data_IF_388194910995
#
_entry.id   IF_388194910995
#
_cell.length_a   1.000
_cell.length_b   1.000
_cell.length_c   1.000
_cell.angle_alpha   90.00
_cell.angle_beta   90.00
_cell.angle_gamma   90.00
#
_symmetry.space_group_name_H-M   'P 1'
#
loop_
_entity.id
_entity.type
_entity.pdbx_description
1 polymer ?
#
# COMPACT_ATOMS: atom_id res chain seq x y z
N UNK A 1 -18.43 -17.24 8.49
CA UNK A 1 -17.71 -18.46 9.11
C UNK A 1 -17.55 -17.90 10.86
N UNK A 2 -18.04 -17.83 11.84
CA UNK A 2 -17.25 -17.36 12.73
C UNK A 2 -15.94 -17.08 12.98
N UNK A 3 -15.29 -16.24 13.57
CA UNK A 3 -13.86 -15.89 13.67
C UNK A 3 -12.91 -16.87 14.51
N UNK A 4 -11.83 -17.01 14.28
CA UNK A 4 -10.80 -17.31 15.62
C UNK A 4 -10.21 -16.54 16.33
N UNK A 5 -10.76 -16.33 17.97
CA UNK A 5 -9.79 -15.49 18.21
C UNK A 5 -8.51 -16.09 18.85
N UNK A 6 -7.48 -15.24 19.07
CA UNK A 6 -6.40 -15.82 19.87
C UNK A 6 -6.08 -14.63 21.06
N UNK A 7 -5.46 -15.24 22.07
CA UNK A 7 -4.89 -14.39 22.87
C UNK A 7 -3.95 -13.24 22.48
N UNK A 8 -3.66 -12.40 23.51
CA UNK A 8 -2.58 -11.56 23.19
C UNK A 8 -1.32 -11.98 23.60
N UNK A 9 -0.40 -11.87 22.62
CA UNK A 9 1.00 -12.15 23.11
C UNK A 9 1.61 -11.36 24.09
N UNK A 10 2.12 -12.50 24.71
CA UNK A 10 2.57 -12.39 26.12
C UNK A 10 3.90 -11.46 26.05
N UNK A 11 4.95 -11.25 25.16
CA UNK A 11 5.64 -9.64 24.72
C UNK A 11 5.24 -8.17 24.97
N UNK A 12 3.36 -8.39 24.45
CA UNK A 12 2.95 -6.80 24.63
C UNK A 12 2.92 -7.10 25.82
N UNK A 13 3.28 -5.33 26.57
CA UNK A 13 3.07 -4.79 27.68
C UNK A 13 1.60 -4.49 27.85
N UNK A 14 0.63 -4.34 29.65
CA UNK A 14 -0.31 -4.15 29.78
C UNK A 14 -0.84 -2.86 29.02
N UNK A 15 0.21 -1.58 29.13
CA UNK A 15 -0.82 -0.61 28.57
C UNK A 15 -1.29 -0.42 27.05
N UNK A 16 -0.33 -1.44 26.30
CA UNK A 16 -0.16 -1.56 25.00
C UNK A 16 -2.02 -2.30 24.65
N UNK A 17 -1.96 -3.72 25.55
CA UNK A 17 -2.84 -4.00 25.44
C UNK A 17 -3.99 -3.32 25.45
N UNK A 18 -4.07 -2.51 26.67
CA UNK A 18 -5.10 -1.95 27.23
C UNK A 18 -5.74 -0.82 26.36
N UNK A 19 -4.69 -0.01 25.46
CA UNK A 19 -4.67 0.87 24.30
C UNK A 19 -5.65 0.43 23.43
N UNK A 20 -4.99 -1.02 23.13
CA UNK A 20 -6.07 -1.89 21.77
C UNK A 20 -7.84 -2.05 22.49
N UNK A 21 -7.52 -1.94 23.55
CA UNK A 21 -8.95 -2.79 24.29
C UNK A 21 -10.20 -1.28 23.87
N UNK A 22 -9.10 -0.15 24.67
CA UNK A 22 -9.82 0.89 24.86
C UNK A 22 -10.03 1.96 23.00
N UNK A 23 -9.60 0.97 22.04
CA UNK A 23 -9.72 1.65 20.68
C UNK A 23 -11.15 0.38 20.47
N UNK A 24 -11.77 -0.53 20.82
CA UNK A 24 -12.58 -1.44 20.85
C UNK A 24 -12.16 -2.68 20.17
N UNK A 25 -10.74 -3.07 20.41
CA UNK A 25 -10.57 -3.99 20.00
C UNK A 25 -9.89 -5.54 21.67
N UNK A 26 -11.07 -6.36 21.09
CA UNK A 26 -10.99 -6.82 22.59
C UNK A 26 -9.87 -7.97 22.83
N UNK A 27 -9.76 -8.84 21.37
CA UNK A 27 -8.99 -9.40 21.40
C UNK A 27 -8.63 -9.51 20.03
N UNK A 28 -7.31 -9.69 19.71
CA UNK A 28 -6.82 -10.42 18.52
C UNK A 28 -7.14 -11.37 17.78
N UNK A 29 -7.36 -11.60 16.32
CA UNK A 29 -7.51 -12.51 15.59
C UNK A 29 -6.28 -13.71 15.10
N UNK A 30 -6.28 -14.95 15.02
CA UNK A 30 -5.20 -16.14 14.82
C UNK A 30 -4.55 -15.51 14.07
N UNK A 31 -4.81 -14.91 12.59
CA UNK A 31 -3.66 -14.72 11.56
C UNK A 31 -2.73 -13.58 11.98
N UNK A 32 -3.62 -12.54 12.98
CA UNK A 32 -2.99 -11.38 13.18
C UNK A 32 -1.51 -11.68 14.25
N UNK A 33 -1.92 -12.75 15.28
CA UNK A 33 -0.92 -13.09 16.14
C UNK A 33 0.12 -13.91 15.85
N UNK A 34 -0.25 -14.70 15.10
CA UNK A 34 0.90 -15.59 14.04
C UNK A 34 1.72 -14.39 13.02
N UNK A 35 1.32 -13.39 12.18
CA UNK A 35 1.67 -12.58 11.74
C UNK A 35 2.94 -12.21 13.09
N UNK A 36 2.44 -11.65 13.91
CA UNK A 36 2.93 -10.46 15.02
C UNK A 36 4.31 -11.35 15.56
N UNK A 37 4.08 -12.81 15.43
CA UNK A 37 5.10 -13.65 16.25
C UNK A 37 6.29 -13.71 14.89
N UNK A 38 5.95 -13.77 14.03
CA UNK A 38 7.19 -13.82 13.07
C UNK A 38 7.85 -13.04 12.91
N UNK A 39 6.91 -11.95 12.79
CA UNK A 39 7.83 -9.99 13.17
C UNK A 39 8.77 -9.80 13.80
N UNK A 40 7.97 -10.41 15.42
CA UNK A 40 8.60 -10.38 16.62
C UNK A 40 10.07 -11.43 16.67
N UNK A 41 10.12 -12.69 15.98
CA UNK A 41 11.47 -13.14 16.00
C UNK A 41 12.43 -12.82 14.67
N UNK A 42 11.70 -11.79 13.98
CA UNK A 42 12.74 -10.89 13.37
C UNK A 42 12.79 -11.37 11.86
N UNK A 43 11.90 -12.49 11.32
CA UNK A 43 11.56 -12.80 10.05
C UNK A 43 10.47 -11.93 9.22
N UNK A 44 11.27 -11.88 8.09
CA UNK A 44 10.39 -11.05 6.62
C UNK A 44 8.97 -11.57 6.69
N UNK A 45 8.05 -11.22 6.59
CA UNK A 45 6.77 -11.32 6.65
C UNK A 45 6.01 -10.98 5.77
N UNK A 46 5.01 -11.26 4.84
CA UNK A 46 3.86 -11.26 4.39
C UNK A 46 2.63 -11.52 4.56
N UNK A 47 1.42 -10.85 5.04
CA UNK A 47 0.42 -10.53 5.45
C UNK A 47 -0.77 -10.56 4.53
N UNK A 48 -1.26 -12.18 3.61
CA UNK A 48 -2.20 -11.83 2.70
C UNK A 48 -3.40 -11.74 2.58
N UNK A 49 -4.27 -11.38 3.77
CA UNK A 49 -5.89 -11.68 3.94
C UNK A 49 -6.39 -10.49 2.99
N UNK A 50 -7.94 -10.98 3.23
CA UNK A 50 -9.30 -10.15 2.64
C UNK A 50 -8.85 -8.64 2.82
N UNK A 51 -9.56 -7.90 2.29
CA UNK A 51 -9.77 -6.91 2.75
C UNK A 51 -10.75 -6.38 4.03
N UNK A 52 -10.28 -5.56 4.89
CA UNK A 52 -11.84 -5.64 6.37
C UNK A 52 -10.77 -7.17 7.31
N UNK A 53 -9.93 -7.77 6.82
CA UNK A 53 -9.70 -8.89 8.06
C UNK A 53 -8.50 -8.12 9.82
N UNK A 54 -8.31 -6.99 9.57
CA UNK A 54 -7.70 -6.13 10.23
C UNK A 54 -6.07 -6.38 10.09
N UNK A 55 -5.20 -6.49 8.88
CA UNK A 55 -4.16 -6.50 8.76
C UNK A 55 -3.27 -5.65 9.39
N UNK A 56 -3.67 -4.46 9.81
CA UNK A 56 -3.30 -3.59 10.31
C UNK A 56 -2.25 -3.67 12.06
N UNK A 57 -3.95 -3.98 12.57
CA UNK A 57 -3.34 -4.70 13.71
C UNK A 57 -2.22 -5.49 13.81
N UNK A 58 -2.21 -6.92 13.02
CA UNK A 58 -0.85 -7.34 12.81
C UNK A 58 0.77 -7.10 12.87
N UNK A 59 0.96 -6.09 12.11
CA UNK A 59 2.03 -5.34 11.85
C UNK A 59 1.87 -4.32 12.78
N UNK A 60 1.16 -3.40 13.80
CA UNK A 60 1.27 -2.43 14.42
C UNK A 60 1.46 -3.11 16.08
N UNK A 61 0.54 -4.13 15.94
CA UNK A 61 1.24 -5.09 17.76
C UNK A 61 2.93 -5.13 17.46
N UNK A 62 3.76 -6.04 16.34
CA UNK A 62 5.21 -6.21 17.16
C UNK A 62 5.98 -4.49 16.80
N UNK A 63 5.77 -3.72 15.86
CA UNK A 63 5.97 -2.43 15.51
C UNK A 63 6.00 -1.27 16.97
N UNK A 64 4.56 -1.35 17.75
CA UNK A 64 4.26 -0.65 18.98
C UNK A 64 4.96 -0.61 19.26
N UNK A 65 4.99 -1.88 20.07
CA UNK A 65 6.14 -3.46 21.49
C UNK A 65 7.64 -2.58 20.77
N UNK A 66 8.36 -2.55 19.76
CA UNK A 66 9.44 -2.67 19.49
C UNK A 66 10.01 -0.89 19.83
N UNK A 67 9.19 0.37 19.15
CA UNK A 67 9.21 1.53 19.68
C UNK A 67 9.38 1.89 20.98
N UNK A 68 8.41 0.97 22.14
CA UNK A 68 8.81 1.27 23.05
C UNK A 68 9.83 1.08 24.05
N UNK A 69 10.58 0.13 23.41
CA UNK A 69 11.80 -0.63 24.34
C UNK A 69 12.66 0.74 24.10
N UNK A 70 13.87 0.66 25.42
CA UNK A 70 14.32 1.42 25.43
C UNK A 70 15.60 1.33 24.62
N UNK A 71 15.72 2.31 24.64
CA UNK A 71 17.29 2.63 24.13
C UNK A 71 18.83 1.80 23.84
N UNK A 72 18.64 1.05 23.16
CA UNK A 72 19.90 -0.38 22.91
C UNK A 72 20.97 0.44 22.38
N UNK A 73 21.99 0.57 23.02
CA UNK A 73 23.25 0.68 22.76
C UNK A 73 24.07 -0.56 22.37
N UNK A 74 24.57 -1.20 21.61
CA UNK A 74 25.86 -1.90 21.64
C UNK A 74 27.28 -1.85 21.54
N UNK A 75 27.87 -1.59 22.50
CA UNK A 75 28.93 -1.13 22.65
C UNK A 75 30.01 0.18 23.15
N UNK A 76 30.65 0.01 23.54
CA UNK A 76 31.13 1.57 24.04
C UNK A 76 31.48 2.66 22.64
N UNK A 77 30.41 3.59 22.96
CA UNK A 77 30.87 4.99 22.12
C UNK A 77 29.83 5.16 20.83
N UNK A 78 28.87 4.34 20.94
CA UNK A 78 27.71 4.44 20.37
C UNK A 78 26.83 5.15 21.27
N UNK A 79 26.18 6.53 20.05
CA UNK A 79 25.18 7.02 20.88
C UNK A 79 23.51 6.11 20.78
N UNK A 80 22.82 5.93 22.50
CA UNK A 80 21.91 5.39 22.44
C UNK A 80 20.67 5.64 21.62
N UNK A 81 20.54 4.74 20.32
CA UNK A 81 19.24 4.74 19.09
C UNK A 81 18.60 4.54 19.20
N UNK A 82 16.85 5.67 19.37
CA UNK A 82 15.81 5.68 19.70
C UNK A 82 15.15 4.01 18.87
N UNK A 83 14.88 3.37 18.93
CA UNK A 83 13.81 2.61 18.20
C UNK A 83 13.24 3.38 17.33
N UNK A 84 13.22 2.79 16.12
CA UNK A 84 12.51 3.62 14.52
C UNK A 84 11.75 2.14 13.98
N UNK A 85 10.84 2.68 13.29
CA UNK A 85 9.99 2.53 12.25
C UNK A 85 9.73 2.90 10.82
N UNK A 86 9.00 2.16 9.44
CA UNK A 86 9.29 3.44 8.60
C UNK A 86 8.31 2.27 7.84
N UNK A 87 6.85 3.35 7.88
CA UNK A 87 6.25 2.75 6.74
C UNK A 87 5.98 3.00 5.12
N UNK A 88 5.30 2.23 4.67
CA UNK A 88 5.35 2.64 2.99
C UNK A 88 4.11 2.50 3.04
N UNK A 89 3.21 3.61 1.96
CA UNK A 89 2.11 3.36 1.66
C UNK A 89 2.30 3.34 -0.11
N UNK A 90 1.43 3.27 -0.83
CA UNK A 90 1.53 3.88 -2.15
C UNK A 90 0.94 4.95 -2.84
N UNK A 91 -0.02 5.27 -1.69
CA UNK A 91 -0.71 6.84 -1.80
C UNK A 91 -0.44 7.55 -0.50
N UNK A 92 -0.40 9.05 -0.72
CA UNK A 92 -0.25 10.03 0.21
C UNK A 92 -1.48 9.74 1.12
N UNK A 93 -2.76 9.38 0.83
CA UNK A 93 -4.10 9.55 1.30
C UNK A 93 -4.15 8.39 2.24
N UNK A 94 -3.28 7.05 1.88
CA UNK A 94 -3.46 5.97 2.87
C UNK A 94 -1.95 6.59 3.93
N UNK A 95 -1.15 6.85 3.72
CA UNK A 95 0.03 7.07 4.86
C UNK A 95 -0.88 8.32 5.64
N UNK A 96 -1.24 8.97 5.41
CA UNK A 96 -2.61 9.92 6.73
C UNK A 96 -3.30 9.52 6.97
N UNK A 97 -3.42 8.21 6.26
CA UNK A 97 -5.29 7.50 7.27
C UNK A 97 -4.45 6.22 8.09
N UNK A 98 -3.37 5.71 7.76
CA UNK A 98 -3.11 5.22 8.82
C UNK A 98 -2.22 5.73 10.10
N UNK A 99 -1.52 6.81 9.33
CA UNK A 99 -1.07 7.87 10.58
C UNK A 99 -2.06 7.88 11.75
N UNK A 100 -2.99 8.63 11.44
CA UNK A 100 -4.43 8.72 12.43
C UNK A 100 -4.49 7.15 12.85
N UNK A 101 -5.15 6.06 12.03
CA UNK A 101 -5.00 4.68 12.65
C UNK A 101 -3.87 4.52 14.05
N UNK A 102 -2.95 4.36 13.49
CA UNK A 102 -2.04 4.44 13.99
C UNK A 102 -1.63 5.03 15.32
N UNK A 103 -2.15 6.33 15.07
CA UNK A 103 -2.42 7.70 16.42
C UNK A 103 -3.56 7.05 17.53
N UNK A 104 -4.30 6.31 17.22
CA UNK A 104 -5.40 6.24 18.00
C UNK A 104 -5.04 5.30 19.09
N UNK A 105 -3.86 4.08 18.46
CA UNK A 105 -3.47 3.29 19.02
C UNK A 105 -1.85 3.24 19.62
N UNK A 106 -1.53 4.13 19.28
CA UNK A 106 -0.40 3.92 19.91
C UNK A 106 -0.28 5.03 21.33
N UNK A 107 0.74 4.47 22.13
CA UNK A 107 1.11 5.25 23.04
C UNK A 107 1.59 6.37 22.94
N UNK A 108 1.52 7.43 23.95
CA UNK A 108 2.31 8.82 24.09
C UNK A 108 3.57 8.56 23.70
N UNK A 109 4.37 7.69 24.19
CA UNK A 109 5.46 8.01 23.77
C UNK A 109 5.94 7.61 22.34
N UNK A 110 5.10 6.95 21.67
CA UNK A 110 5.51 6.84 20.07
C UNK A 110 5.16 8.12 19.56
N UNK A 111 5.77 8.36 18.68
CA UNK A 111 5.90 10.23 17.92
C UNK A 111 5.69 9.59 16.40
N UNK A 112 5.05 9.86 15.94
CA UNK A 112 4.12 9.53 14.79
C UNK A 112 4.12 10.96 13.39
N UNK A 113 5.09 10.71 12.29
CA UNK A 113 5.49 11.53 11.10
C UNK A 113 5.24 11.33 9.93
N UNK A 114 3.92 11.90 9.38
CA UNK A 114 3.56 11.93 7.93
C UNK A 114 4.69 12.45 6.75
N UNK A 115 5.67 11.79 6.03
CA UNK A 115 6.21 12.28 5.06
C UNK A 115 6.02 12.43 3.69
N UNK A 116 5.58 13.35 3.25
CA UNK A 116 4.77 13.17 1.48
C UNK A 116 5.52 14.57 1.02
N UNK A 117 5.37 14.64 -0.02
CA UNK A 117 5.33 15.72 -1.48
C UNK A 117 5.03 17.31 -0.82
N UNK A 118 3.55 16.86 -0.10
CA UNK A 118 3.06 18.54 0.37
C UNK A 118 3.91 18.68 1.98
N UNK A 119 4.39 18.04 2.64
CA UNK A 119 4.83 17.77 3.82
C UNK A 119 5.64 19.41 3.69
N UNK A 120 5.27 20.38 4.68
CA UNK A 120 5.85 21.52 5.10
C UNK A 120 7.53 21.19 5.41
N UNK A 121 7.90 22.34 5.71
CA UNK A 121 9.62 21.74 6.71
C UNK A 121 9.71 21.84 8.23
N UNK A 122 8.39 22.51 8.65
CA UNK A 122 8.47 21.81 10.08
C UNK A 122 8.22 20.56 10.14
N UNK A 123 7.16 19.84 9.69
CA UNK A 123 6.78 18.34 8.98
C UNK A 123 7.80 17.41 8.64
N UNK A 124 8.67 17.97 7.87
CA UNK A 124 9.81 16.89 7.67
C UNK A 124 10.88 17.38 8.51
N UNK A 125 11.26 18.75 9.45
CA UNK A 125 11.73 18.41 10.88
C UNK A 125 11.35 17.75 11.36
N UNK A 126 10.33 17.21 12.05
CA UNK A 126 9.72 16.78 12.62
C UNK A 126 10.02 15.39 12.45
N UNK A 127 9.28 14.86 11.46
CA UNK A 127 9.92 13.68 11.26
C UNK A 127 11.32 12.88 10.58
N UNK A 128 12.06 13.74 10.66
CA UNK A 128 13.28 13.65 10.93
C UNK A 128 14.27 13.46 12.04
N UNK A 129 13.56 14.39 12.95
CA UNK A 129 14.33 14.65 14.15
C UNK A 129 13.88 13.96 15.42
N UNK A 130 12.53 13.92 15.17
CA UNK A 130 11.39 13.37 16.52
C UNK A 130 10.47 12.47 16.52
N UNK A 131 10.18 11.90 15.01
CA UNK A 131 8.83 10.91 14.78
C UNK A 131 10.11 9.82 14.66
N UNK A 132 9.48 8.45 15.24
CA UNK A 132 9.92 7.27 16.06
C UNK A 132 9.04 6.25 14.50
N UNK A 133 7.75 7.11 14.46
CA UNK A 133 7.42 6.14 13.53
C UNK A 133 6.95 7.08 11.92
N UNK A 134 7.57 6.91 11.38
CA UNK A 134 7.59 7.59 9.76
C UNK A 134 6.95 6.98 8.68
N UNK A 135 5.61 7.47 8.37
CA UNK A 135 4.77 7.13 7.38
C UNK A 135 5.13 8.01 6.14
N UNK A 136 5.03 7.21 5.27
CA UNK A 136 5.68 7.81 3.91
C UNK A 136 5.66 6.91 2.75
N UNK A 137 6.20 7.58 1.29
CA UNK A 137 5.66 6.72 -0.01
C UNK A 137 7.49 6.58 -0.42
N UNK A 138 7.50 5.53 -1.58
CA UNK A 138 8.54 5.25 -2.12
C UNK A 138 9.37 6.31 -3.31
N UNK A 139 8.30 7.47 -3.39
CA UNK A 139 8.76 8.54 -4.36
C UNK A 139 9.82 9.38 -3.30
N UNK A 140 9.87 9.68 -1.68
CA UNK A 140 10.17 10.37 -0.99
C UNK A 140 10.97 9.51 -0.32
N UNK A 141 10.80 8.75 -0.27
CA UNK A 141 12.01 7.59 -0.12
C UNK A 141 13.48 8.08 -1.19
N UNK A 142 13.12 7.56 -2.28
CA UNK A 142 13.75 7.83 -3.28
C UNK A 142 14.36 9.12 -3.52
N UNK A 143 13.62 10.15 -3.56
CA UNK A 143 14.13 11.41 -3.99
C UNK A 143 14.70 12.55 -2.93
N UNK A 144 14.29 11.89 -1.72
CA UNK A 144 14.24 12.91 -0.19
C UNK A 144 15.11 12.22 0.50
N UNK A 145 14.90 11.10 0.87
CA UNK A 145 15.13 10.67 1.79
C UNK A 145 17.06 9.62 2.15
N UNK A 146 16.84 8.86 0.91
CA UNK A 146 18.03 7.79 0.42
C UNK A 146 19.49 8.86 0.22
N UNK A 147 18.76 9.94 -0.61
CA UNK A 147 19.90 10.72 -1.09
C UNK A 147 20.71 11.67 -0.10
N UNK A 148 19.90 11.98 0.79
CA UNK A 148 20.18 12.40 2.05
C UNK A 148 20.22 11.62 3.31
N UNK A 149 20.69 10.71 3.42
CA UNK A 149 20.76 9.53 4.23
C UNK A 149 21.65 10.22 5.92
N UNK A 150 22.34 10.77 5.58
CA UNK A 150 23.63 10.89 6.84
C UNK A 150 22.74 12.37 7.67
N UNK A 151 20.98 12.82 6.77
CA UNK A 151 20.70 13.61 7.47
C UNK A 151 19.07 13.36 8.56
N UNK A 152 19.13 11.59 7.62
CA UNK A 152 18.50 10.59 8.35
C UNK A 152 18.55 9.32 9.14
N UNK A 153 20.23 9.79 9.50
CA UNK A 153 21.12 8.76 10.24
C UNK A 153 20.55 8.25 11.82
N UNK A 154 19.70 8.90 12.38
CA UNK A 154 18.74 8.67 13.37
C UNK A 154 18.14 7.76 13.17
N UNK A 155 16.85 7.64 12.25
CA UNK A 155 15.98 7.20 11.98
C UNK A 155 16.48 6.01 11.49
N UNK A 156 17.70 5.76 10.33
CA UNK A 156 17.99 4.59 9.52
C UNK A 156 18.63 3.79 10.43
N UNK A 157 19.28 4.47 11.14
CA UNK A 157 20.51 3.45 12.38
C UNK A 157 19.17 2.78 13.50
N UNK A 158 17.97 3.28 13.73
CA UNK A 158 17.53 3.16 14.70
C UNK A 158 15.95 2.04 13.78
N UNK A 159 16.17 1.88 12.91
CA UNK A 159 15.02 0.76 11.95
C UNK A 159 14.94 -0.20 12.58
N UNK A 160 13.75 -0.92 13.22
CA UNK A 160 13.67 -2.08 13.69
C UNK A 160 12.58 -2.32 12.57
N UNK A 161 12.00 -1.91 12.06
CA UNK A 161 10.71 -2.46 11.15
C UNK A 161 10.51 -1.78 9.99
N UNK A 162 10.30 -2.04 9.15
CA UNK A 162 9.93 -1.13 7.83
C UNK A 162 8.62 -2.28 7.30
N UNK A 163 7.29 -1.56 7.39
CA UNK A 163 5.95 -2.00 6.64
C UNK A 163 5.75 -1.68 5.54
N UNK A 164 5.36 -2.86 4.49
CA UNK A 164 5.34 -2.00 3.11
C UNK A 164 3.70 -1.98 2.89
N UNK A 165 2.72 -1.41 3.10
CA UNK A 165 1.35 -1.70 2.60
C UNK A 165 1.29 -1.83 1.19
N UNK A 166 -0.33 -2.64 1.02
CA UNK A 166 -0.89 -2.70 -0.31
C UNK A 166 0.69 -3.22 -1.51
N UNK A 167 1.72 -3.79 -0.76
CA UNK A 167 2.35 -4.68 -1.61
C UNK A 167 2.16 -5.34 -3.00
N UNK A 168 1.18 -6.07 -2.82
CA UNK A 168 0.51 -6.06 -4.84
C UNK A 168 0.26 -5.22 -5.51
N UNK A 169 0.28 -3.61 -5.18
CA UNK A 169 0.35 -2.68 -6.14
C UNK A 169 1.96 -2.08 -6.43
N UNK A 170 3.33 -2.93 -6.23
CA UNK A 170 4.69 -2.48 -6.03
C UNK A 170 4.71 -3.62 -7.72
N UNK A 171 4.13 -3.30 -8.71
CA UNK A 171 4.28 -4.64 -9.51
C UNK A 171 4.70 -4.03 -10.83
N UNK A 172 4.79 -4.03 -11.83
CA UNK A 172 5.71 -4.20 -12.85
C UNK A 172 6.70 -3.09 -13.05
N UNK A 173 6.52 -2.09 -13.64
CA UNK A 173 8.16 -1.35 -13.78
C UNK A 173 8.10 -0.62 -12.58
N UNK A 174 7.07 0.18 -12.28
CA UNK A 174 7.15 0.45 -10.82
C UNK A 174 7.51 -0.31 -9.79
N UNK A 175 6.99 -1.39 -9.40
CA UNK A 175 7.72 -2.36 -8.79
C UNK A 175 9.04 -3.11 -8.25
N UNK A 176 9.35 -3.01 -9.76
CA UNK A 176 10.93 -3.30 -9.94
C UNK A 176 11.65 -2.04 -9.62
N UNK A 177 11.30 -0.69 -9.63
CA UNK A 177 11.86 0.63 -9.10
C UNK A 177 12.01 0.61 -7.88
N UNK A 178 10.55 -0.09 -7.36
CA UNK A 178 10.49 0.22 -5.66
C UNK A 178 11.37 -0.55 -4.79
N UNK A 179 11.17 -2.11 -5.53
CA UNK A 179 12.54 -3.25 -5.19
C UNK A 179 13.66 -2.36 -4.97
N UNK A 180 14.09 -1.91 -5.90
CA UNK A 180 15.54 -0.96 -5.76
C UNK A 180 15.48 -0.01 -4.78
N UNK A 181 14.45 0.81 -4.63
CA UNK A 181 14.64 1.47 -3.62
C UNK A 181 14.86 1.13 -1.81
N UNK A 182 13.88 -0.30 -2.20
CA UNK A 182 14.01 -1.23 -1.22
C UNK A 182 15.73 -1.51 -0.60
N UNK A 183 16.05 -2.24 -1.98
CA UNK A 183 17.61 -2.47 -1.80
C UNK A 183 18.46 -1.55 -1.12
N UNK A 184 18.10 -0.21 -1.48
CA UNK A 184 18.96 1.35 -1.41
C UNK A 184 18.86 1.32 0.39
N UNK A 185 17.36 1.38 0.62
CA UNK A 185 17.23 1.24 2.31
C UNK A 185 17.61 0.29 2.92
N UNK A 186 17.73 -0.96 2.78
CA UNK A 186 18.42 -1.72 3.67
C UNK A 186 19.50 -1.24 3.72
N UNK A 187 20.51 -1.71 2.10
CA UNK A 187 21.95 -1.30 2.79
C UNK A 187 22.28 0.12 3.47
N UNK A 188 21.37 0.92 3.18
CA UNK A 188 22.38 2.58 4.26
C UNK A 188 21.63 1.82 5.25
N UNK A 189 20.84 1.45 5.84
CA UNK A 189 20.08 1.24 7.47
C UNK A 189 21.32 0.42 8.00
N UNK A 190 21.90 -0.67 7.10
CA UNK A 190 23.38 -1.70 7.39
C UNK A 190 24.26 -0.54 7.70
N UNK A 191 24.29 -0.34 7.35
CA UNK A 191 25.75 1.22 7.23
C UNK A 191 25.44 2.08 8.32
N UNK A 192 24.31 2.37 8.46
CA UNK A 192 23.94 2.82 9.85
C UNK A 192 23.75 2.05 10.94
N UNK A 193 23.96 0.68 10.64
CA UNK A 193 23.85 -0.29 11.95
C UNK A 193 22.60 -0.78 12.16
N UNK A 194 21.60 -0.66 11.16
CA UNK A 194 20.42 -1.09 11.83
C UNK A 194 20.06 -2.33 10.53
N UNK A 195 19.52 -3.41 10.81
CA UNK A 195 19.00 -3.99 9.74
C UNK A 195 17.27 -4.78 10.38
N UNK A 196 16.48 -3.87 9.34
CA UNK A 196 15.13 -4.04 10.05
C UNK A 196 14.35 -5.19 9.16
N UNK A 197 13.45 -5.34 10.07
CA UNK A 197 12.86 -6.76 9.46
C UNK A 197 11.49 -6.28 8.96
N UNK A 198 11.43 -6.48 7.33
CA UNK A 198 10.43 -6.36 6.41
C UNK A 198 9.10 -7.16 6.69
N UNK A 199 7.93 -6.35 6.92
CA UNK A 199 6.82 -6.78 7.09
C UNK A 199 5.30 -6.38 5.88
N UNK A 200 5.08 -7.07 4.89
CA UNK A 200 4.45 -6.67 4.27
C UNK A 200 3.39 -6.59 4.35
N UNK A 201 2.05 -6.11 3.90
CA UNK A 201 0.57 -6.12 3.97
C UNK A 201 -0.10 -5.97 2.43
N UNK A 202 -0.76 -7.30 2.05
CA UNK A 202 -1.22 -7.30 0.42
C UNK A 202 -2.86 -7.72 0.51
N UNK A 203 -3.26 -7.68 -0.34
CA UNK A 203 -4.22 -8.35 -0.63
C UNK A 203 -3.97 -9.88 -0.89
N UNK A 204 -4.91 -10.83 -1.02
CA UNK A 204 -4.65 -12.40 -1.69
C UNK A 204 -3.74 -12.26 -3.14
N UNK A 205 -2.64 -12.51 -2.89
CA UNK A 205 -2.07 -13.00 -4.15
C UNK A 205 -1.23 -14.64 -4.03
N UNK A 206 -1.53 -14.76 -5.42
CA UNK A 206 -1.12 -16.28 -4.96
C UNK A 206 0.51 -16.85 -4.65
N UNK A 207 1.31 -16.02 -5.87
CA UNK A 207 2.60 -15.92 -5.10
C UNK A 207 3.32 -14.81 -4.07
N UNK A 208 2.64 -14.79 -3.14
CA UNK A 208 3.33 -13.85 -2.44
C UNK A 208 4.27 -13.93 -1.52
N UNK A 209 4.20 -15.23 -1.37
CA UNK A 209 6.72 -15.47 -0.94
C UNK A 209 7.41 -15.02 -1.69
N UNK A 210 6.87 -15.77 -2.77
CA UNK A 210 8.03 -14.95 -4.31
C UNK A 210 8.07 -13.77 -4.67
N UNK A 211 7.18 -12.99 -5.13
CA UNK A 211 7.17 -11.73 -4.96
C UNK A 211 7.29 -10.98 -3.76
N UNK A 212 7.23 -11.30 -2.26
CA UNK A 212 7.69 -10.65 -1.44
C UNK A 212 9.20 -10.58 -1.10
N UNK A 213 9.43 -12.01 -1.54
CA UNK A 213 10.88 -12.03 -1.84
C UNK A 213 11.34 -11.04 -2.38
N UNK A 214 11.18 -11.21 -3.96
CA UNK A 214 11.84 -10.10 -5.15
C UNK A 214 11.70 -8.66 -4.62
N UNK A 215 10.87 -8.48 -4.09
CA UNK A 215 10.57 -6.96 -4.13
C UNK A 215 11.55 -6.23 -2.73
N UNK A 216 11.94 -7.11 -1.94
CA UNK A 216 12.47 -7.06 -0.82
C UNK A 216 14.55 -7.57 -1.01
N UNK A 217 14.61 -8.50 -1.85
CA UNK A 217 15.67 -8.57 -2.20
C UNK A 217 16.32 -9.68 -1.40
N UNK A 218 15.26 -10.44 -1.08
CA UNK A 218 15.18 -12.07 -0.24
C UNK A 218 14.70 -13.35 -1.48
N UNK A 219 15.37 -14.30 -1.27
CA UNK A 219 14.61 -15.34 -2.10
C UNK A 219 13.21 -15.46 -1.90
N UNK A 220 12.33 -15.86 -0.32
CA UNK A 220 11.15 -15.71 -0.13
C UNK A 220 10.96 -14.73 1.05
N UNK A 221 9.79 -14.46 1.34
CA UNK A 221 9.38 -14.35 2.73
C UNK A 221 8.33 -15.41 3.65
N UNK A 222 8.02 -15.01 4.24
CA UNK A 222 7.04 -16.47 4.87
C UNK A 222 5.85 -15.93 4.95
N UNK A 223 4.55 -16.10 4.84
CA UNK A 223 3.20 -15.88 4.45
C UNK A 223 1.93 -16.38 5.54
N UNK A 224 1.32 -15.59 5.74
CA UNK A 224 0.06 -15.60 6.60
C UNK A 224 -1.09 -14.93 5.62
N UNK A 225 -1.66 -16.23 4.92
CA UNK A 225 -2.81 -16.57 3.74
C UNK A 225 -4.56 -16.55 4.64
N UNK A 226 -4.10 -17.31 5.74
CA UNK A 226 -5.34 -17.55 5.94
C UNK A 226 -6.35 -16.74 6.98
N UNK A 227 -7.02 -16.13 6.46
CA UNK A 227 -7.98 -15.11 7.48
C UNK A 227 -8.89 -16.15 8.45
N UNK A 228 -8.55 -15.59 9.74
CA UNK A 228 -8.94 -16.02 10.88
C UNK A 228 -10.45 -14.64 11.47
N UNK A 229 -10.66 -14.16 10.60
CA UNK A 229 -11.36 -12.72 10.60
C UNK A 229 -12.79 -13.22 10.31
N UNK A 230 -14.03 -13.14 11.04
CA UNK A 230 -15.10 -13.44 10.51
C UNK A 230 -16.18 -13.08 9.03
N UNK A 231 -16.42 -13.81 8.30
CA UNK A 231 -16.62 -13.56 6.95
C UNK A 231 -18.27 -13.06 6.87
N UNK A 232 -18.41 -12.53 6.16
CA UNK A 232 -20.28 -12.12 6.06
C UNK A 232 -20.22 -12.57 4.75
N UNK A 233 -21.42 -13.15 4.64
CA UNK A 233 -22.23 -13.52 3.56
C UNK A 233 -21.88 -12.73 2.48
N UNK A 234 -22.03 -12.46 1.36
CA UNK A 234 -21.91 -11.79 0.13
C UNK A 234 -22.80 -12.13 -0.96
N UNK A 235 -23.74 -11.73 -1.73
CA UNK A 235 -24.59 -12.30 -2.97
C UNK A 235 -24.07 -11.44 -3.79
N UNK A 236 -23.33 -12.47 -4.84
CA UNK A 236 -22.62 -11.99 -6.11
C UNK A 236 -24.11 -11.87 -7.30
N UNK A 237 -24.07 -10.80 -7.20
CA UNK A 237 -25.02 -10.93 -8.99
C UNK A 237 -24.51 -10.30 -10.27
N UNK A 238 -24.26 -11.02 -11.36
CA UNK A 238 -23.63 -10.56 -12.56
C UNK A 238 -25.44 -10.40 -13.39
N UNK A 239 -25.04 -9.00 -13.65
CA UNK A 239 -25.74 -8.21 -14.33
C UNK A 239 -25.98 -8.06 -15.98
N UNK A 240 -26.72 -8.29 -16.68
CA UNK A 240 -26.93 -7.80 -17.92
C UNK A 240 -27.55 -6.43 -18.04
N UNK A 241 -26.94 -5.44 -18.33
CA UNK A 241 -27.72 -4.57 -18.62
C UNK A 241 -28.90 -4.45 -19.65
N UNK A 242 -30.00 -3.71 -19.20
CA UNK A 242 -31.36 -4.09 -19.90
C UNK A 242 -31.18 -2.66 -20.98
N UNK A 243 -30.66 -1.48 -20.99
CA UNK A 243 -30.87 0.06 -21.46
C UNK A 243 -29.38 0.02 -21.99
N UNK A 244 -28.77 0.51 -21.16
CA UNK A 244 -27.48 1.36 -20.98
C UNK A 244 -26.16 0.96 -19.41
N UNK A 245 -25.11 0.71 -19.61
CA UNK A 245 -24.34 0.51 -17.82
C UNK A 245 -24.32 1.49 -17.36
N UNK A 246 -24.37 2.53 -17.57
CA UNK A 246 -24.53 3.90 -17.22
C UNK A 246 -26.17 4.04 -16.65
N UNK A 247 -26.86 3.87 -17.19
CA UNK A 247 -28.17 3.78 -17.08
C UNK A 247 -28.60 3.02 -15.83
N UNK A 248 -28.69 1.39 -15.55
CA UNK A 248 -29.10 0.56 -15.29
C UNK A 248 -27.83 0.98 -13.96
N UNK A 249 -26.63 1.35 -13.76
CA UNK A 249 -26.10 1.41 -12.70
C UNK A 249 -26.84 2.57 -12.06
N UNK A 250 -26.64 3.78 -12.19
CA UNK A 250 -27.89 4.74 -11.55
C UNK A 250 -28.95 4.51 -11.34
N UNK A 251 -29.64 3.90 -11.96
CA UNK A 251 -30.42 2.95 -11.58
C UNK A 251 -30.73 2.61 -10.35
N UNK A 252 -30.08 1.40 -10.52
CA UNK A 252 -29.57 0.64 -9.06
C UNK A 252 -29.11 0.88 -8.02
N UNK A 253 -28.18 2.33 -8.15
CA UNK A 253 -27.66 3.00 -7.22
C UNK A 253 -28.68 4.14 -6.46
N UNK A 254 -29.91 4.63 -7.33
CA UNK A 254 -30.69 5.36 -6.69
C UNK A 254 -31.51 4.33 -6.05
N UNK A 255 -32.10 3.39 -6.56
CA UNK A 255 -32.97 2.17 -5.96
C UNK A 255 -32.33 1.88 -4.49
N UNK A 256 -31.20 1.38 -4.52
CA UNK A 256 -30.65 0.90 -3.43
C UNK A 256 -30.49 2.08 -1.90
N UNK A 257 -30.45 3.62 -2.69
CA UNK A 257 -30.09 4.76 -1.91
C UNK A 257 -31.72 4.82 -1.50
N UNK A 258 -33.07 4.66 -2.42
CA UNK A 258 -34.08 4.73 -1.60
C UNK A 258 -35.23 3.81 -0.32
N UNK A 259 -33.94 2.53 -0.62
CA UNK A 259 -34.37 1.27 0.16
C UNK A 259 -33.16 1.26 1.25
N UNK A 260 -32.67 3.00 2.01
CA UNK A 260 -31.98 3.04 3.14
C UNK A 260 -30.55 2.31 3.01
N UNK A 261 -30.22 1.94 1.94
CA UNK A 261 -28.62 0.47 1.89
C UNK A 261 -27.26 1.62 1.08
N UNK A 262 -27.13 1.83 2.47
CA UNK A 262 -25.57 2.05 1.49
C UNK A 262 -24.98 1.19 0.90
N UNK A 263 -24.31 2.47 -0.75
CA UNK A 263 -24.07 2.11 -1.74
C UNK A 263 -22.83 2.34 -2.38
N UNK A 264 -21.59 1.87 -2.89
CA UNK A 264 -21.06 2.31 -3.69
C UNK A 264 -21.32 2.04 -4.88
N UNK A 265 -20.68 2.65 -5.81
CA UNK A 265 -20.84 2.56 -7.56
C UNK A 265 -19.35 2.73 -7.88
N UNK A 266 -18.71 1.97 -8.34
CA UNK A 266 -17.34 1.69 -8.88
C UNK A 266 -17.56 2.04 -10.47
N UNK A 267 -16.97 3.17 -10.81
CA UNK A 267 -16.97 3.23 -12.48
C UNK A 267 -16.23 3.84 -13.34
N UNK A 268 -15.94 3.33 -14.37
CA UNK A 268 -14.24 3.59 -14.96
C UNK A 268 -13.77 4.78 -14.97
N UNK A 269 -14.26 6.10 -14.99
CA UNK A 269 -13.72 7.22 -15.25
C UNK A 269 -14.01 8.23 -14.60
N UNK A 270 -13.36 9.51 -14.43
CA UNK A 270 -14.01 10.80 -13.10
C UNK A 270 -15.06 10.90 -13.56
N UNK A 271 -15.33 11.29 -15.18
CA UNK A 271 -16.12 11.53 -15.92
C UNK A 271 -17.94 10.69 -15.70
N UNK A 272 -17.35 9.48 -15.66
CA UNK A 272 -18.70 8.49 -15.31
C UNK A 272 -19.01 8.70 -13.66
N UNK A 273 -17.71 9.26 -12.71
CA UNK A 273 -18.71 8.99 -11.64
C UNK A 273 -19.59 9.80 -11.33
N UNK A 274 -19.31 10.94 -12.13
CA UNK A 274 -19.82 12.20 -12.02
C UNK A 274 -21.71 12.02 -12.74
N UNK A 275 -21.66 11.67 -13.83
CA UNK A 275 -22.71 11.27 -14.77
C UNK A 275 -23.63 10.57 -13.64
N UNK A 276 -22.98 9.16 -13.77
CA UNK A 276 -23.54 8.32 -12.22
C UNK A 276 -24.20 8.70 -11.59
N UNK A 277 -23.67 9.42 -11.00
CA UNK A 277 -24.37 10.13 -9.55
C UNK A 277 -25.43 11.57 -9.57
N UNK A 278 -25.30 11.93 -10.49
CA UNK A 278 -26.62 13.06 -11.35
C UNK A 278 -27.62 12.38 -11.74
N UNK A 279 -27.40 11.42 -12.68
CA UNK A 279 -28.51 10.24 -13.02
C UNK A 279 -28.92 9.83 -11.74
N UNK A 280 -28.31 9.17 -11.24
CA UNK A 280 -29.07 8.37 -9.47
C UNK A 280 -30.14 9.25 -9.02
N UNK A 281 -29.01 10.73 -8.89
CA UNK A 281 -29.86 11.67 -7.75
C UNK A 281 -31.22 12.40 -8.37
N UNK A 282 -31.54 12.08 -10.10
CA UNK A 282 -32.14 12.87 -10.64
C UNK A 282 -33.75 11.56 -10.44
N UNK A 283 -33.45 10.46 -10.21
CA UNK A 283 -33.94 8.81 -10.10
C UNK A 283 -34.45 8.57 -8.97
N UNK A 284 -33.50 8.99 -7.73
CA UNK A 284 -34.02 8.74 -6.23
C UNK A 284 -34.88 10.20 -5.46
N UNK A 285 -35.51 9.39 -4.60
CA UNK A 285 -36.67 10.14 -3.63
C UNK A 285 -35.66 11.46 -2.78
N UNK A 286 -34.69 11.22 -2.96
CA UNK A 286 -33.57 12.28 -1.92
C UNK A 286 -32.38 12.24 -2.49
N UNK A 287 -32.51 13.29 -3.78
CA UNK A 287 -31.30 13.68 -4.70
C UNK A 287 -30.02 13.90 -4.11
N UNK A 288 -30.08 14.39 -2.51
CA UNK A 288 -29.05 14.74 -1.50
C UNK A 288 -28.36 13.93 -1.06
N UNK A 289 -28.59 12.15 -0.91
CA UNK A 289 -28.01 11.46 -0.36
C UNK A 289 -27.24 10.38 -1.23
N UNK A 290 -26.90 11.08 -2.75
CA UNK A 290 -26.10 10.64 -3.43
C UNK A 290 -24.89 11.98 -4.35
N UNK A 291 -23.71 11.21 -4.39
CA UNK A 291 -22.32 12.23 -4.59
C UNK A 291 -21.44 11.27 -4.95
N UNK A 292 -21.08 12.09 -5.89
CA UNK A 292 -19.54 11.19 -6.64
C UNK A 292 -18.41 11.99 -5.67
N UNK A 293 -17.90 10.73 -6.03
CA UNK A 293 -16.42 10.78 -5.31
C UNK A 293 -14.94 10.39 -5.97
N UNK A 294 -14.12 11.38 -6.36
CA UNK A 294 -13.07 11.11 -7.45
C UNK A 294 -11.84 11.48 -7.36
N UNK A 295 -10.73 11.02 -7.36
CA UNK A 295 -8.97 12.02 -7.56
C UNK A 295 -9.35 13.23 -8.54
N UNK A 296 -8.80 14.49 -7.61
CA UNK A 296 -9.07 15.58 -8.13
C UNK A 296 -9.60 16.38 -7.12
N UNK A 297 -10.23 15.62 -6.56
CA UNK A 297 -11.20 16.93 -5.21
C UNK A 297 -9.68 17.68 -4.31
N UNK A 298 -10.54 18.53 -3.56
CA UNK A 298 -9.58 18.92 -2.35
C UNK A 298 -9.46 17.73 -1.17
N UNK A 299 -8.45 18.04 -0.50
CA UNK A 299 -8.34 17.44 0.44
C UNK A 299 -9.28 17.65 1.75
N UNK A 300 -9.95 18.60 1.64
CA UNK A 300 -10.72 18.33 2.70
C UNK A 300 -12.73 18.28 2.21
N UNK A 301 -12.76 18.56 1.04
CA UNK A 301 -13.67 17.94 -0.07
C UNK A 301 -13.84 16.48 0.10
N UNK A 302 -12.86 15.73 0.14
CA UNK A 302 -12.97 14.38 0.14
C UNK A 302 -13.51 13.44 1.77
N UNK A 303 -13.06 15.00 2.44
CA UNK A 303 -12.84 14.41 3.99
C UNK A 303 -14.18 14.27 4.58
N UNK A 304 -14.73 15.83 3.92
CA UNK A 304 -16.22 15.80 4.30
C UNK A 304 -17.23 14.94 3.73
N UNK A 305 -16.58 14.29 1.96
CA UNK A 305 -17.77 13.35 1.56
C UNK A 305 -17.51 12.55 2.66
N UNK A 306 -16.36 11.90 2.66
CA UNK A 306 -16.19 10.88 4.24
C UNK A 306 -17.18 10.33 4.77
N UNK A 307 -16.72 11.80 5.86
CA UNK A 307 -17.48 12.01 7.03
C UNK A 307 -18.92 11.80 6.75
N UNK A 308 -19.52 12.11 5.81
CA UNK A 308 -20.88 12.21 5.44
C UNK A 308 -21.46 10.99 4.94
N UNK A 309 -20.21 9.78 4.11
CA UNK A 309 -21.33 8.75 4.05
C UNK A 309 -20.55 7.74 5.49
N UNK A 310 -19.60 8.25 6.48
CA UNK A 310 -19.51 7.54 7.79
C UNK A 310 -21.06 7.74 8.98
N UNK A 311 -21.48 8.80 8.73
CA UNK A 311 -22.59 9.51 9.20
C UNK A 311 -24.23 8.75 8.79
N UNK A 312 -23.92 8.31 7.51
CA UNK A 312 -25.37 8.34 6.62
C UNK A 312 -26.24 9.29 6.18
N UNK A 313 -25.33 10.67 6.44
CA UNK A 313 -26.18 11.67 5.69
C UNK A 313 -25.65 11.29 3.82
N UNK A 314 -24.57 10.78 3.48
CA UNK A 314 -24.98 10.93 2.27
C UNK A 314 -24.99 8.82 2.12
N UNK A 315 -25.39 8.16 1.44
CA UNK A 315 -25.94 6.38 1.05
C UNK A 315 -25.30 6.16 0.13
N UNK A 316 -25.61 7.05 -0.87
CA UNK A 316 -25.14 6.25 -2.72
C UNK A 316 -23.66 7.28 -3.25
N UNK A 317 -22.79 6.39 -3.64
CA UNK A 317 -21.65 7.03 -3.66
C UNK A 317 -21.11 6.52 -5.07
N UNK A 318 -20.85 7.34 -5.88
CA UNK A 318 -20.48 6.59 -7.06
C UNK A 318 -19.08 7.58 -7.69
N UNK A 319 -17.74 5.82 -7.29
CA UNK A 319 -16.27 6.27 -7.42
C UNK A 319 -15.68 5.57 -8.71
N UNK A 320 -14.63 6.12 -8.88
CA UNK A 320 -13.56 5.41 -9.16
C UNK A 320 -12.82 4.75 -8.52
N UNK A 321 -11.48 4.10 -8.84
CA UNK A 321 -10.64 3.48 -7.92
C UNK A 321 -10.27 3.84 -6.95
N UNK A 322 -10.57 5.37 -7.09
CA UNK A 322 -9.99 6.21 -5.76
C UNK A 322 -10.47 6.05 -4.49
N UNK A 323 -11.50 5.08 -4.57
CA UNK A 323 -12.06 4.40 -3.49
C UNK A 323 -11.81 2.79 -3.31
N UNK A 324 -10.91 2.34 -3.88
CA UNK A 324 -10.38 0.88 -3.97
C UNK A 324 -9.76 0.98 -2.88
N UNK A 325 -8.67 1.85 -2.51
CA UNK A 325 -7.73 1.86 -1.52
C UNK A 325 -7.92 3.17 -0.26
N UNK A 326 -7.18 3.27 0.65
CA UNK A 326 -6.79 3.89 1.45
C UNK A 326 -7.65 5.07 2.38
N UNK A 327 -9.36 4.62 2.09
CA UNK A 327 -9.95 5.22 2.94
C UNK A 327 -10.95 4.23 3.96
N UNK A 328 -11.08 4.62 5.12
CA UNK A 328 -11.81 3.44 6.09
C UNK A 328 -13.38 3.94 5.56
N UNK A 329 -14.04 3.51 4.13
CA UNK A 329 -14.69 3.11 3.86
C UNK A 329 -15.15 1.99 3.91
N UNK A 330 -15.09 1.25 4.85
CA UNK A 330 -15.38 -0.11 5.25
C UNK A 330 -16.86 -0.37 5.82
N UNK A 331 -17.77 -1.70 5.41
CA UNK A 331 -19.22 -2.19 5.72
C UNK A 331 -20.05 -1.97 5.27
N UNK A 332 -20.26 -1.06 3.94
CA UNK A 332 -20.96 -0.56 2.86
C UNK A 332 -21.96 -1.23 2.91
N UNK A 333 -23.06 -1.58 3.09
CA UNK A 333 -24.17 -2.75 2.29
C UNK A 333 -24.20 -3.47 1.14
N UNK A 334 -23.94 -2.25 0.11
CA UNK A 334 -24.03 -2.86 -1.51
C UNK A 334 -22.68 -2.26 -2.50
N UNK A 335 -22.43 -3.20 -3.45
CA UNK A 335 -21.44 -2.63 -4.01
C UNK A 335 -21.93 -2.91 -5.81
N UNK A 336 -21.48 -1.75 -6.40
CA UNK A 336 -21.83 -2.09 -7.57
C UNK A 336 -20.52 -1.60 -8.40
N UNK A 337 -20.45 -2.72 -9.15
CA UNK A 337 -19.19 -2.40 -10.20
C UNK A 337 -19.59 -2.59 -11.77
N UNK A 338 -19.27 -1.04 -12.04
CA UNK A 338 -20.11 -1.09 -13.37
C UNK A 338 -19.24 -1.24 -14.51
N UNK A 339 -19.25 -2.72 -14.83
CA UNK A 339 -18.03 -3.22 -15.92
C UNK A 339 -16.84 -4.18 -15.43
N UNK A 340 -16.63 -4.99 -15.86
CA UNK A 340 -15.52 -5.60 -14.95
C UNK A 340 -14.30 -4.98 -15.23
N UNK A 341 -13.37 -4.99 -13.91
CA UNK A 341 -12.19 -3.64 -13.67
C UNK A 341 -10.84 -3.91 -14.81
N UNK A 342 -11.16 -5.23 -15.23
CA UNK A 342 -9.77 -6.01 -15.64
C UNK A 342 -9.09 -6.89 -15.59
N UNK A 343 -9.01 -6.68 -13.95
CA UNK A 343 -8.44 -8.10 -13.11
C UNK A 343 -9.49 -8.30 -11.74
N UNK A 344 -9.20 -9.74 -11.75
CA UNK A 344 -9.49 -10.16 -10.60
C UNK A 344 -9.46 -9.80 -9.31
N UNK A 345 -8.17 -9.52 -9.04
CA UNK A 345 -7.87 -8.51 -7.69
C UNK A 345 -8.56 -7.15 -7.36
N UNK A 346 -8.53 -6.46 -8.90
CA UNK A 346 -9.16 -5.19 -8.75
C UNK A 346 -10.55 -5.51 -8.56
N UNK A 347 -11.71 -6.74 -8.77
CA UNK A 347 -12.88 -6.94 -8.79
C UNK A 347 -12.80 -7.07 -7.52
N UNK A 348 -12.23 -8.23 -6.40
CA UNK A 348 -12.04 -8.40 -5.15
C UNK A 348 -11.98 -7.62 -4.13
N UNK A 349 -10.95 -6.51 -4.79
CA UNK A 349 -10.82 -5.34 -3.88
C UNK A 349 -12.29 -4.37 -3.92
N UNK A 350 -12.45 -3.63 -4.85
CA UNK A 350 -14.10 -3.41 -4.69
C UNK A 350 -14.91 -4.15 -4.29
N UNK A 351 -15.22 -5.30 -4.36
CA UNK A 351 -16.56 -6.06 -3.15
C UNK A 351 -15.90 -6.57 -2.39
N UNK A 352 -14.76 -6.28 -2.03
CA UNK A 352 -14.78 -6.41 -0.57
C UNK A 352 -14.71 -5.36 0.34
N UNK A 353 -15.30 -4.18 -0.18
CA UNK A 353 -15.57 -2.69 0.22
C UNK A 353 -16.95 -3.11 1.31
N UNK A 354 -17.79 -3.95 0.17
CA UNK A 354 -19.45 -4.53 0.71
C UNK A 354 -18.84 -5.30 1.90
N UNK A 355 -19.89 -5.53 2.93
CA UNK A 355 -19.88 -6.41 4.24
C UNK A 355 -19.79 -6.08 5.44
N UNK A 356 -20.60 -5.18 6.12
CA UNK A 356 -19.86 -4.97 8.05
C UNK A 356 -20.18 -6.63 9.01
N UNK A 357 -19.10 -6.52 9.67
CA UNK A 357 -18.95 -7.62 10.73
C UNK A 357 -20.77 -7.99 10.90
N UNK A 358 -20.93 -9.29 10.32
CA UNK A 358 -22.46 -10.05 10.61
C UNK A 358 -23.22 -10.03 9.82
N UNK A 359 -23.48 -8.88 9.03
CA UNK A 359 -24.32 -8.53 8.23
C UNK A 359 -24.32 -8.69 6.14
N UNK A 360 -25.67 -9.52 6.22
CA UNK A 360 -25.03 -9.77 4.54
C UNK A 360 -24.78 -8.47 3.64
N UNK A 361 -24.31 -8.95 2.43
CA UNK A 361 -23.86 -7.62 1.64
C UNK A 361 -23.74 -8.21 0.09
N UNK A 362 -24.55 -7.36 -0.50
CA UNK A 362 -24.40 -7.13 -2.03
C UNK A 362 -23.46 -6.90 -3.22
N UNK A 363 -23.18 -7.71 -3.93
CA UNK A 363 -22.12 -7.00 -4.67
C UNK A 363 -22.63 -7.28 -6.25
N UNK A 364 -22.90 -6.00 -7.06
CA UNK A 364 -23.19 -6.18 -8.37
C UNK A 364 -22.31 -6.04 -8.88
N UNK A 365 -21.95 -6.77 -10.32
CA UNK A 365 -21.23 -7.13 -11.23
C UNK A 365 -21.89 -6.51 -12.58
N UNK A 366 -22.14 -5.22 -13.16
CA UNK A 366 -22.95 -4.87 -14.57
C UNK A 366 -22.30 -5.15 -15.39
N UNK A 367 -22.11 -6.00 -16.35
CA UNK A 367 -21.32 -6.18 -17.39
C UNK A 367 -21.22 -4.92 -18.80
N UNK A 368 -20.13 -5.31 -18.94
CA UNK A 368 -20.13 -4.06 -20.76
C UNK A 368 -20.73 -4.50 -21.65
N UNK A 369 -21.15 -4.15 -22.80
CA UNK A 369 -21.21 -4.23 -24.08
C UNK A 369 -19.73 -4.73 -24.86
N UNK A 370 -19.03 -5.41 -24.43
CA UNK A 370 -17.33 -6.03 -24.91
C UNK A 370 -17.43 -7.49 -24.16
N UNK A 371 -16.97 -8.09 -25.89
CA UNK A 371 -16.56 -9.60 -25.45
C UNK A 371 -16.00 -10.26 -24.20
N UNK A 372 -15.19 -9.38 -23.23
CA UNK A 372 -14.50 -9.88 -22.10
C UNK A 372 -15.97 -9.86 -21.24
N UNK A 373 -16.51 -9.21 -20.86
CA UNK A 373 -17.15 -9.34 -19.77
C UNK A 373 -18.68 -10.29 -19.92
N UNK A 374 -19.42 -10.11 -21.15
CA UNK A 374 -20.13 -11.29 -21.35
C UNK A 374 -19.43 -12.24 -21.60
N UNK A 375 -18.76 -12.82 -21.82
CA UNK A 375 -17.95 -14.13 -21.60
C UNK A 375 -17.81 -14.27 -19.76
N UNK A 376 -17.33 -13.53 -18.96
CA UNK A 376 -17.48 -13.61 -17.74
C UNK A 376 -18.93 -13.73 -16.88
N UNK A 377 -19.91 -13.23 -17.37
CA UNK A 377 -21.32 -13.72 -17.30
C UNK A 377 -21.79 -15.24 -17.66
N UNK A 378 -21.12 -15.49 -18.57
CA UNK A 378 -21.48 -17.30 -19.50
C UNK A 378 -21.15 -17.78 -18.28
N UNK A 379 -19.33 -17.94 -17.68
CA UNK A 379 -18.23 -18.68 -17.46
C UNK A 379 -17.99 -17.98 -15.58
N UNK A 380 -19.54 -17.77 -15.30
CA UNK A 380 -19.02 -17.52 -13.43
C UNK A 380 -17.67 -17.46 -12.80
N UNK A 381 -17.57 -19.39 -13.06
CA UNK A 381 -15.95 -19.87 -12.54
C UNK A 381 -15.34 -19.36 -13.08
N UNK A 382 -15.09 -18.46 -13.65
CA UNK A 382 -13.94 -17.63 -14.23
C UNK A 382 -13.71 -16.81 -12.91
N UNK A 383 -14.64 -15.93 -12.63
CA UNK A 383 -14.56 -15.38 -11.30
C UNK A 383 -14.22 -15.64 -9.81
N UNK A 384 -15.54 -16.91 -9.55
CA UNK A 384 -15.29 -17.14 -8.64
C UNK A 384 -14.37 -18.55 -8.20
N UNK A 385 -13.59 -19.11 -9.02
CA UNK A 385 -12.78 -20.03 -8.57
C UNK A 385 -11.50 -19.72 -8.95
N UNK A 386 -11.41 -18.76 -9.92
CA UNK A 386 -10.40 -18.73 -10.58
C UNK A 386 -9.21 -18.18 -9.79
N UNK A 387 -7.81 -18.51 -8.93
CA UNK A 387 -7.29 -17.66 -8.78
C UNK A 387 -7.28 -16.48 -9.04
N UNK A 388 -6.82 -15.18 -8.45
CA UNK A 388 -6.31 -14.26 -8.73
C UNK A 388 -4.93 -13.91 -9.30
N UNK A 389 -4.92 -12.61 -10.03
CA UNK A 389 -3.67 -12.60 -10.85
C UNK A 389 -2.53 -12.73 -9.91
N UNK A 390 -1.33 -13.20 -10.55
CA UNK A 390 0.19 -13.51 -9.65
C UNK A 390 0.46 -11.43 -9.72
N UNK A 391 1.16 -11.21 -8.36
CA UNK A 391 2.09 -10.18 -8.70
C UNK A 391 3.26 -10.34 -9.71
N UNK A 392 3.80 -9.50 -10.22
CA UNK A 392 4.75 -9.60 -10.97
C UNK A 392 6.25 -8.06 -10.77
N UNK A 393 7.40 -8.18 -10.54
CA UNK A 393 8.34 -7.02 -10.94
C UNK A 393 9.39 -8.10 -11.09
N UNK A 394 10.38 -7.18 -11.48
CA UNK A 394 11.35 -7.88 -12.21
C UNK A 394 12.93 -6.74 -11.96
N UNK A 395 13.14 -6.91 -10.40
CA UNK A 395 14.12 -6.10 -10.10
C UNK A 395 15.71 -6.12 -10.79
N UNK A 396 15.65 -7.54 -11.22
CA UNK A 396 16.93 -7.67 -11.96
C UNK A 396 17.34 -6.94 -13.56
N UNK A 397 16.16 -6.10 -14.24
CA UNK A 397 15.96 -5.49 -15.23
C UNK A 397 17.14 -4.87 -15.10
N UNK A 398 18.16 -4.87 -16.42
CA UNK A 398 19.42 -3.97 -16.00
C UNK A 398 18.74 -2.33 -16.42
N UNK A 399 17.83 -2.04 -16.91
CA UNK A 399 17.21 -0.68 -17.35
C UNK A 399 16.88 -0.51 -16.26
N UNK A 400 16.46 -0.66 -15.20
CA UNK A 400 15.93 -0.29 -13.99
C UNK A 400 17.51 -0.20 -13.03
N UNK A 401 17.79 -1.61 -13.06
CA UNK A 401 18.90 -1.61 -11.73
C UNK A 401 19.96 -0.61 -12.20
N UNK A 402 20.90 -0.65 -13.29
CA UNK A 402 21.86 0.29 -13.61
C UNK A 402 21.62 1.30 -12.69
N UNK A 403 20.30 2.26 -13.26
CA UNK A 403 20.07 3.51 -12.71
C UNK A 403 20.24 4.05 -11.20
N UNK A 404 19.81 2.97 -10.64
CA UNK A 404 20.12 2.39 -9.09
C UNK A 404 21.31 2.05 -8.34
N UNK A 405 21.84 1.25 -9.08
CA UNK A 405 23.36 1.43 -8.89
C UNK A 405 24.09 2.62 -8.80
N UNK A 406 23.61 3.72 -10.03
CA UNK A 406 24.31 4.67 -9.90
C UNK A 406 24.00 6.02 -9.06
N UNK A 407 22.53 5.87 -8.53
CA UNK A 407 21.96 6.02 -7.18
C UNK A 407 22.63 5.85 -6.26
N UNK A 408 22.95 4.43 -5.93
CA UNK A 408 23.51 3.87 -4.48
C UNK A 408 25.29 4.28 -4.69
N UNK A 409 25.62 4.37 -5.83
CA UNK A 409 27.03 4.75 -5.82
C UNK A 409 27.39 6.41 -5.48
N UNK A 410 26.03 6.75 -5.40
CA UNK A 410 26.28 8.80 -5.16
C UNK A 410 26.17 8.89 -3.66
N UNK A 411 25.37 7.61 -2.97
CA UNK A 411 24.42 7.92 -1.13
C UNK A 411 25.87 7.36 -1.09
N UNK A 412 26.41 6.29 -1.53
CA UNK A 412 27.65 5.47 -0.58
C UNK A 412 28.52 4.90 -2.00
N UNK A 413 29.64 4.87 -1.87
CA UNK A 413 30.60 4.22 -2.67
C UNK A 413 30.09 2.15 -2.56
N UNK A 414 30.20 2.17 -3.99
CA UNK A 414 29.71 0.96 -4.09
C UNK A 414 30.92 -0.36 -4.08
N UNK A 415 30.71 -1.22 -3.53
CA UNK A 415 32.11 -2.66 -3.61
C UNK A 415 31.32 -3.59 -3.95
N UNK A 416 32.16 -5.04 -4.23
CA UNK A 416 31.83 -6.47 -4.77
C UNK A 416 31.06 -6.45 -3.11
N UNK A 417 31.08 -6.54 -2.26
CA UNK A 417 29.91 -6.86 -0.99
C UNK A 417 28.37 -5.90 -1.49
N UNK A 418 28.40 -5.35 -2.10
CA UNK A 418 27.12 -4.59 -2.52
C UNK A 418 26.20 -5.66 -3.44
N UNK A 419 26.83 -7.11 -3.88
CA UNK A 419 26.07 -7.40 -4.52
C UNK A 419 25.34 -8.64 -4.16
N UNK A 420 25.16 -8.63 -2.51
CA UNK A 420 24.14 -9.08 -1.54
C UNK A 420 22.80 -8.63 -1.67
N UNK A 421 22.79 -7.06 -2.18
CA UNK A 421 21.87 -6.24 -2.18
C UNK A 421 20.92 -6.02 -3.50
N UNK A 422 22.14 -6.31 -4.64
CA UNK A 422 21.36 -5.90 -5.48
C UNK A 422 21.47 -7.43 -6.40
N UNK A 423 22.25 -8.37 -5.83
CA UNK A 423 22.03 -9.47 -6.85
C UNK A 423 23.32 -9.54 -8.18
N UNK A 424 23.01 -10.90 -8.53
CA UNK A 424 23.86 -11.46 -9.15
C UNK A 424 24.58 -10.64 -10.41
N UNK A 425 23.43 -9.34 -10.89
CA UNK A 425 24.16 -9.00 -12.53
C UNK A 425 24.13 -7.44 -11.75
N UNK A 426 24.05 -7.08 -10.55
CA UNK A 426 24.87 -5.82 -10.40
C UNK A 426 26.42 -5.42 -10.63
N UNK A 427 27.26 -6.61 -10.50
CA UNK A 427 28.74 -6.14 -10.44
C UNK A 427 28.87 -6.67 -11.85
N UNK A 428 28.03 -6.64 -13.10
CA UNK A 428 28.64 -7.08 -14.56
C UNK A 428 27.84 -5.18 -14.84
N UNK A 429 26.62 -5.46 -14.43
CA UNK A 429 26.41 -3.91 -14.69
C UNK A 429 27.31 -2.70 -14.15
N UNK A 430 27.64 -2.36 -12.68
CA UNK A 430 28.85 -1.69 -12.19
C UNK A 430 29.65 -1.43 -13.12
N UNK A 431 30.52 -2.52 -13.69
CA UNK A 431 31.51 -2.77 -15.05
C UNK A 431 31.48 -1.93 -16.03
N UNK A 432 30.23 -2.22 -16.50
CA UNK A 432 29.64 -1.55 -17.65
C UNK A 432 29.42 -0.05 -17.45
N UNK A 433 28.83 0.84 -16.16
CA UNK A 433 28.91 1.82 -15.85
C UNK A 433 30.14 2.31 -15.85
N UNK A 434 31.03 2.02 -15.19
CA UNK A 434 32.49 2.27 -14.74
C UNK A 434 32.83 2.27 -16.58
N UNK A 435 32.67 1.52 -17.52
CA UNK A 435 33.49 1.37 -19.16
C UNK A 435 32.63 2.90 -19.73
N UNK A 436 31.44 3.02 -18.96
CA UNK A 436 30.77 4.17 -19.95
C UNK A 436 31.01 5.56 -18.83
N UNK A 437 31.89 5.28 -18.04
CA UNK A 437 32.00 6.27 -17.12
C UNK A 437 31.28 7.32 -16.34
N UNK A 438 30.03 6.48 -15.98
CA UNK A 438 28.90 6.87 -14.75
C UNK A 438 29.53 6.86 -13.92
N UNK A 439 30.70 5.81 -13.61
CA UNK A 439 31.08 5.36 -11.77
C UNK A 439 32.72 5.15 -12.21
N UNK A 440 32.88 5.56 -11.45
CA UNK A 440 34.69 5.68 -11.48
C UNK A 440 35.29 4.62 -10.56
N UNK A 441 35.74 3.74 -10.95
CA UNK A 441 36.38 2.44 -10.49
C UNK A 441 38.00 3.12 -9.50
N UNK A 442 38.32 2.51 -8.46
CA UNK A 442 39.32 2.98 -7.65
C UNK A 442 39.57 1.69 -6.58
N UNK A 443 40.26 0.60 -7.57
CA UNK A 443 40.89 -0.40 -7.06
C UNK A 443 39.10 -1.44 -6.05
N UNK A 444 38.35 -1.58 -7.06
CA UNK A 444 37.00 -2.18 -7.00
C UNK A 444 36.27 -1.33 -6.01
N UNK A 445 36.34 -0.20 -5.84
CA UNK A 445 35.23 0.87 -5.11
C UNK A 445 35.21 2.11 -6.28
N UNK A 446 33.32 1.80 -6.35
CA UNK A 446 32.90 2.72 -7.52
C UNK A 446 32.48 3.88 -6.57
N UNK A 447 32.66 4.87 -7.59
CA UNK A 447 31.78 6.70 -7.03
C UNK A 447 31.22 6.98 -8.34
N UNK A 448 30.33 7.44 -7.95
CA UNK A 448 29.63 8.75 -9.14
C UNK A 448 30.92 9.33 -9.30
N UNK A 449 30.48 10.03 -10.60
CA UNK A 449 31.36 11.06 -10.88
C UNK A 449 31.08 12.45 -11.64
N UNK A 450 29.28 12.53 -11.63
CA UNK A 450 29.07 13.85 -11.57
C UNK A 450 28.29 14.51 -11.01
N UNK A 451 28.12 15.87 -11.32
CA UNK A 451 27.71 17.04 -10.39
C UNK A 451 26.44 16.68 -9.77
N UNK A 452 25.64 16.46 -10.93
CA UNK A 452 24.13 16.11 -10.51
C UNK A 452 23.62 14.99 -9.69
N UNK A 453 22.37 15.11 -9.48
CA UNK A 453 22.26 13.88 -8.32
C UNK A 453 21.55 12.80 -9.40
N UNK A 454 22.62 11.53 -9.10
CA UNK A 454 21.81 10.42 -9.78
C UNK A 454 20.34 9.82 -9.54
N UNK A 455 19.64 10.50 -9.12
CA UNK A 455 18.46 10.39 -8.33
C UNK A 455 17.54 10.98 -9.26
N UNK A 456 18.04 12.16 -9.81
CA UNK A 456 16.90 13.05 -11.15
C UNK A 456 17.07 12.16 -11.99
N UNK A 457 18.16 11.38 -12.62
CA UNK A 457 17.76 10.41 -13.82
C UNK A 457 16.93 8.99 -13.77
N UNK A 458 16.14 9.03 -12.32
CA UNK A 458 15.21 7.70 -12.44
C UNK A 458 13.33 8.34 -12.16
N UNK A 459 12.73 7.83 -13.39
CA UNK A 459 11.50 7.88 -13.34
C UNK A 459 10.74 6.36 -12.64
N UNK A 460 10.50 6.61 -11.69
CA UNK A 460 9.89 5.26 -10.56
C UNK A 460 9.00 4.38 -11.81
N UNK A 461 8.03 5.21 -12.43
CA UNK A 461 6.86 4.78 -13.48
C UNK A 461 7.56 4.36 -14.85
N UNK A 462 8.55 5.03 -14.75
CA UNK A 462 9.23 4.65 -16.39
C UNK A 462 10.39 4.13 -16.00
N UNK A 463 10.65 3.32 -17.18
CA UNK A 463 12.27 2.71 -17.76
C UNK A 463 13.23 3.85 -18.97
N UNK A 464 12.18 4.72 -19.26
CA UNK A 464 12.77 5.80 -20.34
C UNK A 464 13.05 6.91 -19.58
N UNK A 465 13.69 7.74 -19.30
CA UNK A 465 14.36 8.94 -18.90
C UNK A 465 13.50 10.22 -19.89
N UNK A 466 13.10 9.96 -21.02
CA UNK A 466 12.07 10.73 -22.31
C UNK A 466 10.94 9.78 -22.56
N UNK A 467 9.70 10.69 -22.14
CA UNK A 467 8.22 10.10 -22.77
C UNK A 467 8.44 10.24 -24.23
N UNK A 468 8.22 9.56 -25.12
CA UNK A 468 7.68 9.84 -26.34
C UNK A 468 6.43 10.48 -26.48
N UNK A 469 6.04 11.33 -26.47
CA UNK A 469 4.60 12.30 -26.83
C UNK A 469 3.95 11.72 -27.82
N UNK A 470 2.99 11.24 -28.20
CA UNK A 470 1.99 11.13 -29.26
C UNK A 470 1.20 12.33 -29.23
N UNK A 471 1.80 13.04 -30.30
CA UNK A 471 0.79 14.50 -30.91
C UNK A 471 -0.42 14.23 -31.67
N UNK A 472 -1.50 13.90 -31.36
CA UNK A 472 -2.50 13.60 -33.05
C UNK A 472 -2.48 15.63 -33.51
N UNK A 473 -2.42 15.04 -34.73
CA UNK A 473 -2.70 16.26 -35.40
C UNK A 473 -3.75 16.09 -35.74
N UNK A 474 -4.74 17.54 -35.18
CA UNK A 474 -6.01 17.26 -35.96
C UNK A 474 -6.02 18.00 -37.47
N UNK A 475 -6.08 17.37 -38.11
CA UNK A 475 -6.42 18.09 -39.58
C UNK A 475 -7.64 18.94 -39.57
#
# INVERSE_FOLDING_TARGET
SPGAWADWPGWLDAELVDGFRAAGIDRPWRHQVEFAELARAGRHAAICTPTGSGKSLAYLMPVLAALREPRAGRGRGFALRRPAALYLAPTKALAHDQARAAGVLAPGSVRIGALDGDSDETERRFAREHANLVLTNPDMLHFSVLPNHRRWSALLGGLRYVVIDEAHRYQGVFGAHVAQVLRRLRRLAAAHGAEPTILLSSATAPNAADFGGALIGEDRVEVVADSAAPVAARTVVLWQPSVSLNRDTSRLLAGLVDDATQTLAFVASRAGAELTSLEAAELAAEPGRIASYRGGYLAMERRDLEAALQTGEILGLATTNALELGIDVSGIDAVLVSGFPGKLSAFWQQAGRAGRAGREALVVLLARENPLDAYLLQHPELIFDAPVEAAICHPQNPHVLGPHLAAAAQEQPLTAADERWFGPTALPLVAHLAAGKVLRDRGGTWYWTRPDRAVDHINLRSTTPRPVEIIERST
#
